data_IF_003358212212
#
_entry.id   IF_003358212212
#
_cell.length_a   1.000
_cell.length_b   1.000
_cell.length_c   1.000
_cell.angle_alpha   90.00
_cell.angle_beta   90.00
_cell.angle_gamma   90.00
#
_symmetry.space_group_name_H-M   'P 1'
#
loop_
_entity.id
_entity.type
_entity.pdbx_description
1 polymer ?
#
# COMPACT_ATOMS: atom_id res chain seq x y z
N UNK A 1 24.47 3.09 1.65
CA UNK A 1 24.63 4.56 1.14
C UNK A 1 24.65 5.74 2.19
N UNK A 2 25.67 6.67 1.76
CA UNK A 2 25.14 7.58 2.86
C UNK A 2 24.51 8.79 2.47
N UNK A 3 23.80 9.20 3.72
CA UNK A 3 22.73 10.26 3.19
C UNK A 3 23.05 11.14 4.38
N UNK A 4 23.07 12.71 3.76
CA UNK A 4 23.41 13.58 4.19
C UNK A 4 22.64 15.25 4.29
N UNK A 5 22.41 15.21 5.48
CA UNK A 5 21.22 16.30 5.34
C UNK A 5 21.28 17.15 6.40
N UNK A 6 21.46 18.45 5.97
CA UNK A 6 21.55 19.74 7.09
C UNK A 6 20.05 19.73 7.90
N UNK A 7 20.60 19.56 9.21
CA UNK A 7 19.42 19.91 10.54
C UNK A 7 19.41 20.92 10.96
N UNK A 8 18.38 21.64 10.73
CA UNK A 8 18.32 22.66 11.94
C UNK A 8 18.48 22.58 13.27
N UNK A 9 19.30 23.36 14.28
CA UNK A 9 19.24 23.67 15.26
C UNK A 9 18.78 22.97 16.28
N UNK A 10 16.81 23.12 16.35
CA UNK A 10 16.34 22.89 17.27
C UNK A 10 16.55 21.31 17.83
N UNK A 11 16.27 20.82 15.47
CA UNK A 11 15.95 19.41 15.76
C UNK A 11 17.05 18.50 15.89
N UNK A 12 18.56 19.46 15.25
CA UNK A 12 19.75 18.45 16.16
C UNK A 12 19.50 18.37 17.82
N UNK A 13 19.68 19.60 18.37
CA UNK A 13 19.33 19.56 20.02
C UNK A 13 18.35 18.18 20.63
N UNK A 14 17.26 18.40 19.65
CA UNK A 14 16.21 16.91 20.17
C UNK A 14 16.32 16.13 20.08
N UNK A 15 17.67 15.86 18.74
CA UNK A 15 18.44 14.09 18.22
C UNK A 15 18.99 14.21 19.36
N UNK A 16 20.41 15.18 19.86
CA UNK A 16 21.06 14.95 21.28
C UNK A 16 20.49 14.68 22.34
N UNK A 17 19.51 14.79 22.68
CA UNK A 17 18.72 14.25 24.22
C UNK A 17 18.00 13.27 24.01
N UNK A 18 17.54 12.85 22.53
CA UNK A 18 16.84 11.42 22.27
C UNK A 18 17.96 10.49 22.55
N UNK A 19 19.30 10.74 21.58
CA UNK A 19 20.22 10.03 21.62
C UNK A 19 20.98 9.72 23.25
N UNK A 20 21.07 10.43 24.17
CA UNK A 20 21.54 10.24 25.65
C UNK A 20 20.36 9.34 26.35
N UNK A 21 18.97 10.07 25.77
CA UNK A 21 17.94 8.79 26.63
C UNK A 21 18.00 7.75 26.29
N UNK A 22 18.04 7.49 25.32
CA UNK A 22 17.98 6.21 24.69
C UNK A 22 19.13 5.37 25.04
N UNK A 23 20.42 6.33 25.16
CA UNK A 23 21.97 5.80 25.21
C UNK A 23 22.26 4.80 24.22
N UNK A 24 22.34 5.62 22.86
CA UNK A 24 22.85 5.37 21.14
C UNK A 24 23.26 5.87 20.88
N UNK A 25 23.51 6.00 19.59
CA UNK A 25 24.62 7.22 18.54
C UNK A 25 22.97 8.31 17.69
N UNK A 26 23.24 9.05 17.70
CA UNK A 26 22.42 10.58 16.67
C UNK A 26 22.02 9.56 15.53
N UNK A 27 23.07 8.26 14.37
CA UNK A 27 22.94 7.75 13.40
C UNK A 27 21.80 6.86 14.34
N UNK A 28 21.49 6.02 14.90
CA UNK A 28 20.68 4.80 14.91
C UNK A 28 18.99 5.31 15.25
N UNK A 29 19.19 6.84 16.18
CA UNK A 29 17.94 7.56 16.70
C UNK A 29 17.50 7.75 14.95
N UNK A 30 18.32 8.31 14.37
CA UNK A 30 17.59 9.04 12.72
C UNK A 30 17.10 7.65 12.15
N UNK A 31 17.74 6.41 12.22
CA UNK A 31 17.08 5.38 11.21
C UNK A 31 16.31 4.56 11.65
N UNK A 32 15.99 4.49 13.04
CA UNK A 32 14.64 3.93 13.90
C UNK A 32 13.82 4.71 13.69
N UNK A 33 13.59 6.14 13.96
CA UNK A 33 13.20 7.21 13.84
C UNK A 33 12.30 7.22 12.04
N UNK A 34 13.22 7.17 11.11
CA UNK A 34 13.07 6.74 9.53
C UNK A 34 12.41 5.61 9.12
N UNK A 35 12.70 4.28 10.11
CA UNK A 35 12.07 3.15 9.70
C UNK A 35 10.56 3.44 10.17
N UNK A 36 10.18 4.01 11.12
CA UNK A 36 8.93 3.68 12.34
C UNK A 36 7.80 4.64 11.16
N UNK A 37 9.05 5.96 10.57
CA UNK A 37 7.99 7.23 10.38
C UNK A 37 7.54 6.32 8.76
N UNK A 38 8.26 5.98 7.65
CA UNK A 38 8.22 5.27 6.47
C UNK A 38 7.00 4.19 6.78
N UNK A 39 7.56 3.47 7.67
CA UNK A 39 6.69 2.01 8.11
C UNK A 39 5.02 2.58 8.13
N UNK A 40 5.02 3.53 9.22
CA UNK A 40 3.22 4.13 9.69
C UNK A 40 2.99 4.70 8.19
N UNK A 41 3.72 5.70 7.09
CA UNK A 41 3.24 5.73 6.54
C UNK A 41 3.18 5.72 4.89
N UNK A 42 3.93 4.36 4.78
CA UNK A 42 3.76 3.09 4.10
C UNK A 42 2.01 2.30 4.08
N UNK A 43 2.00 1.91 5.61
CA UNK A 43 0.57 1.21 6.12
C UNK A 43 -0.59 2.03 5.96
N UNK A 44 -0.30 3.31 6.17
CA UNK A 44 -1.45 4.19 5.91
C UNK A 44 -2.00 3.92 4.15
N UNK A 45 -0.63 3.99 3.96
CA UNK A 45 -1.61 3.98 2.39
C UNK A 45 -1.91 2.78 1.20
N UNK A 46 -1.11 1.90 1.81
CA UNK A 46 -1.18 0.41 1.08
C UNK A 46 -2.81 -0.41 1.16
N UNK A 47 -3.54 0.64 1.52
CA UNK A 47 -5.00 0.20 1.44
C UNK A 47 -5.58 1.30 0.56
N UNK A 48 -5.65 1.75 -0.66
CA UNK A 48 -6.44 2.38 -1.31
C UNK A 48 -7.56 1.13 -1.74
N UNK A 49 -8.64 1.55 -1.92
CA UNK A 49 -9.39 0.21 -2.49
C UNK A 49 -8.88 0.21 -3.59
N UNK A 50 -9.17 1.42 -4.38
CA UNK A 50 -8.54 1.07 -5.74
C UNK A 50 -7.30 0.32 -6.37
N UNK A 51 -6.20 0.77 -5.37
CA UNK A 51 -4.75 -0.31 -5.53
C UNK A 51 -5.46 -1.62 -5.65
N UNK A 52 -6.62 -1.71 -4.21
CA UNK A 52 -6.49 -3.45 -4.26
C UNK A 52 -7.52 -4.09 -5.26
N UNK A 53 -8.20 -3.38 -5.74
CA UNK A 53 -9.19 -4.09 -7.40
C UNK A 53 -8.38 -4.01 -8.87
N UNK A 54 -6.65 -2.95 -8.60
CA UNK A 54 -6.31 -2.98 -10.13
C UNK A 54 -6.16 -4.27 -10.17
N UNK A 55 -5.90 -4.85 -10.08
CA UNK A 55 -4.99 -6.86 -10.06
C UNK A 55 -6.77 -7.62 -10.80
N UNK A 56 -7.62 -6.60 -10.42
CA UNK A 56 -8.89 -7.18 -10.71
C UNK A 56 -9.56 -6.27 -12.32
N UNK A 57 -8.87 -5.21 -12.21
CA UNK A 57 -9.33 -4.14 -13.82
C UNK A 57 -8.65 -4.92 -14.67
N UNK A 58 -7.34 -5.11 -14.16
CA UNK A 58 -6.34 -5.50 -15.73
C UNK A 58 -6.66 -6.49 -16.12
N UNK A 59 -7.60 -7.89 -15.74
CA UNK A 59 -7.73 -8.99 -16.63
C UNK A 59 -9.09 -8.40 -17.97
N UNK A 60 -8.68 -8.06 -19.13
CA UNK A 60 -9.97 -7.96 -19.85
C UNK A 60 -10.62 -9.37 -20.68
N UNK A 61 -11.58 -9.25 -19.51
CA UNK A 61 -12.50 -10.53 -19.39
C UNK A 61 -13.64 -11.14 -18.50
N UNK A 62 -14.45 -9.99 -18.29
CA UNK A 62 -15.44 -9.75 -17.73
C UNK A 62 -16.24 -10.28 -18.31
N UNK A 63 -16.71 -12.04 -18.56
CA UNK A 63 -17.15 -12.90 -18.94
C UNK A 63 -17.42 -12.89 -20.68
N UNK A 64 -18.12 -13.02 -21.55
CA UNK A 64 -18.62 -12.90 -22.47
C UNK A 64 -19.29 -11.41 -22.42
N UNK A 65 -18.74 -10.66 -23.74
CA UNK A 65 -19.44 -8.89 -23.48
C UNK A 65 -21.02 -8.99 -23.66
N UNK A 66 -21.72 -9.96 -24.20
CA UNK A 66 -22.90 -10.57 -24.46
C UNK A 66 -24.28 -11.10 -23.69
N UNK A 67 -23.51 -10.86 -22.37
CA UNK A 67 -24.09 -11.93 -21.21
C UNK A 67 -25.81 -10.81 -20.71
N UNK A 68 -25.41 -9.76 -21.02
CA UNK A 68 -26.43 -8.32 -21.05
C UNK A 68 -27.54 -8.79 -22.22
N UNK A 69 -27.60 -8.89 -23.32
CA UNK A 69 -27.76 -9.09 -24.52
C UNK A 69 -28.50 -10.65 -24.94
N UNK A 70 -28.16 -11.29 -24.22
CA UNK A 70 -28.44 -12.94 -24.59
C UNK A 70 -28.69 -13.67 -23.60
N UNK A 71 -28.86 -12.84 -22.30
CA UNK A 71 -29.26 -13.13 -21.02
C UNK A 71 -29.93 -14.52 -21.24
N UNK A 72 -31.53 -13.93 -21.75
CA UNK A 72 -32.16 -15.01 -21.83
C UNK A 72 -31.61 -16.41 -22.44
N UNK A 73 -31.17 -16.18 -23.51
CA UNK A 73 -30.73 -17.60 -24.68
C UNK A 73 -29.55 -18.76 -23.51
N UNK A 74 -28.64 -18.12 -22.84
CA UNK A 74 -27.59 -18.44 -22.60
C UNK A 74 -28.64 -18.90 -20.54
N UNK A 75 -29.43 -18.66 -20.22
CA UNK A 75 -30.42 -19.47 -19.12
C UNK A 75 -30.80 -20.16 -19.85
N UNK A 76 -31.76 -20.41 -20.80
CA UNK A 76 -32.52 -21.55 -21.76
C UNK A 76 -31.73 -22.56 -21.51
N UNK A 77 -30.33 -22.62 -22.51
CA UNK A 77 -29.88 -23.53 -22.69
C UNK A 77 -28.87 -24.23 -21.60
N UNK A 78 -28.89 -23.26 -20.42
CA UNK A 78 -28.77 -23.96 -18.80
C UNK A 78 -29.34 -24.91 -19.02
N UNK A 79 -30.91 -24.39 -18.56
CA UNK A 79 -31.92 -24.92 -17.76
C UNK A 79 -31.87 -26.71 -18.73
N UNK A 80 -32.41 -26.51 -19.98
CA UNK A 80 -32.04 -27.53 -20.77
C UNK A 80 -31.15 -28.43 -20.51
N UNK A 81 -30.07 -28.19 -20.18
CA UNK A 81 -28.98 -29.05 -19.78
C UNK A 81 -28.95 -29.93 -18.60
N UNK A 82 -30.40 -29.53 -17.61
CA UNK A 82 -30.47 -29.84 -16.59
C UNK A 82 -31.73 -30.88 -16.22
N UNK A 83 -31.82 -31.37 -17.35
CA UNK A 83 -33.32 -32.32 -17.38
C UNK A 83 -32.67 -33.20 -18.30
#
# INVERSE_FOLDING_TARGET
MPLSVRLDKKTDSLLEQTALTLKTSKAEVIKRSLSDYCARVLAGRRKQPYEMIKDLLDKPGSGRSDLSSRSEEILRQRFRRKT
#
